data_IF_574699452293
#
_entry.id   IF_574699452293
#
_cell.length_a   1.000
_cell.length_b   1.000
_cell.length_c   1.000
_cell.angle_alpha   90.00
_cell.angle_beta   90.00
_cell.angle_gamma   90.00
#
_symmetry.space_group_name_H-M   'P 1'
#
loop_
_entity.id
_entity.type
_entity.pdbx_description
1 polymer ?
#
# COMPACT_ATOMS: atom_id res chain seq x y z
N UNK A 1 -24.26 -31.73 -52.14
CA UNK A 1 -22.90 -31.41 -51.70
C UNK A 1 -23.24 -30.30 -50.35
N UNK A 2 -23.39 -30.11 -49.27
CA UNK A 2 -23.34 -29.08 -48.68
C UNK A 2 -22.25 -27.92 -48.24
N UNK A 3 -22.50 -27.06 -48.45
CA UNK A 3 -21.81 -25.95 -47.83
C UNK A 3 -22.40 -25.05 -46.62
N UNK A 4 -21.55 -25.53 -45.37
CA UNK A 4 -21.64 -25.19 -44.29
C UNK A 4 -21.38 -23.92 -44.02
N UNK A 5 -22.15 -22.65 -43.41
CA UNK A 5 -21.71 -21.34 -43.58
C UNK A 5 -20.57 -21.16 -42.77
N UNK A 6 -19.76 -20.69 -43.06
CA UNK A 6 -18.38 -19.89 -41.93
C UNK A 6 -19.06 -19.29 -41.03
N UNK A 7 -19.28 -19.69 -39.60
CA UNK A 7 -19.49 -19.10 -38.68
C UNK A 7 -18.13 -18.00 -38.57
N UNK A 8 -18.75 -17.16 -38.67
CA UNK A 8 -18.15 -15.59 -38.15
C UNK A 8 -17.52 -15.40 -36.86
N UNK A 9 -16.45 -16.59 -36.13
CA UNK A 9 -16.21 -16.09 -34.77
C UNK A 9 -16.57 -14.58 -34.27
N UNK A 10 -17.67 -13.98 -33.75
CA UNK A 10 -17.67 -12.87 -32.98
C UNK A 10 -16.34 -13.10 -31.44
N UNK A 11 -15.53 -12.55 -31.92
CA UNK A 11 -14.75 -12.37 -30.63
C UNK A 11 -15.03 -11.44 -30.17
N UNK A 12 -16.05 -12.07 -28.80
CA UNK A 12 -16.53 -11.10 -27.72
C UNK A 12 -15.26 -9.99 -27.01
N UNK A 13 -15.39 -8.85 -27.09
CA UNK A 13 -14.47 -7.66 -26.64
C UNK A 13 -14.53 -7.76 -25.26
N UNK A 14 -15.13 -8.86 -24.64
CA UNK A 14 -15.49 -8.59 -23.03
C UNK A 14 -13.73 -9.96 -22.38
N UNK A 15 -12.84 -9.85 -23.19
CA UNK A 15 -11.59 -10.84 -22.69
C UNK A 15 -11.07 -10.10 -21.81
N UNK A 16 -10.98 -9.10 -20.96
CA UNK A 16 -9.99 -8.82 -20.39
C UNK A 16 -10.09 -7.83 -18.79
N UNK A 17 -9.45 -7.84 -17.96
CA UNK A 17 -9.95 -7.55 -17.02
C UNK A 17 -9.58 -5.50 -16.80
N UNK A 18 -10.99 -5.14 -16.58
CA UNK A 18 -11.58 -3.60 -16.51
C UNK A 18 -10.76 -2.81 -14.92
N UNK A 19 -9.66 -2.76 -14.88
CA UNK A 19 -8.50 -2.02 -13.68
C UNK A 19 -9.65 -0.96 -13.96
N UNK A 20 -9.88 0.01 -12.80
CA UNK A 20 -9.82 1.61 -12.11
C UNK A 20 -9.39 1.90 -10.67
N UNK A 21 -8.93 2.63 -11.54
CA UNK A 21 -8.05 3.14 -10.34
C UNK A 21 -8.25 4.66 -9.83
N UNK A 22 -9.08 4.70 -8.23
CA UNK A 22 -9.69 6.24 -8.09
C UNK A 22 -8.50 6.53 -7.28
N UNK A 23 -8.66 7.72 -7.04
CA UNK A 23 -8.20 8.57 -5.84
C UNK A 23 -9.20 8.32 -4.70
N UNK A 24 -8.40 9.51 -3.49
CA UNK A 24 -9.00 9.17 -2.47
C UNK A 24 -10.35 10.07 -2.32
N UNK A 25 -10.25 10.94 -2.89
CA UNK A 25 -11.94 11.62 -3.65
C UNK A 25 -12.51 11.25 -4.29
N UNK A 26 -12.71 9.81 -4.89
CA UNK A 26 -13.43 9.16 -5.66
C UNK A 26 -13.24 10.03 -7.29
N UNK A 27 -12.03 10.37 -7.46
CA UNK A 27 -11.55 11.03 -8.68
C UNK A 27 -11.19 9.77 -9.22
N UNK A 28 -11.26 9.50 -10.84
CA UNK A 28 -10.61 8.34 -11.31
C UNK A 28 -9.23 8.57 -11.83
N UNK A 29 -7.96 8.17 -11.74
CA UNK A 29 -6.73 8.85 -11.85
C UNK A 29 -6.39 7.38 -13.34
N UNK A 30 -7.02 6.57 -13.28
CA UNK A 30 -6.60 5.67 -14.25
C UNK A 30 -7.44 4.67 -14.28
N UNK A 31 -7.87 4.07 -15.72
CA UNK A 31 -8.97 3.26 -16.34
C UNK A 31 -8.32 2.57 -17.29
N UNK A 32 -8.00 1.21 -17.50
CA UNK A 32 -7.81 0.34 -18.75
C UNK A 32 -7.98 -0.96 -18.00
N UNK A 33 -8.00 -1.51 -19.20
CA UNK A 33 -7.64 -2.79 -19.66
C UNK A 33 -6.90 -3.70 -19.82
N UNK A 34 -6.54 -4.63 -19.29
CA UNK A 34 -5.15 -5.61 -19.20
C UNK A 34 -5.97 -6.86 -19.70
N UNK A 35 -5.21 -7.87 -20.45
CA UNK A 35 -6.12 -9.12 -21.39
C UNK A 35 -5.70 -10.27 -20.03
N UNK A 36 -4.65 -10.63 -18.99
CA UNK A 36 -4.57 -11.59 -18.78
C UNK A 36 -4.17 -11.14 -17.38
N UNK A 37 -3.18 -10.51 -16.75
CA UNK A 37 -3.04 -10.29 -15.50
C UNK A 37 -2.25 -8.51 -15.81
N UNK A 38 -2.35 -7.41 -14.62
CA UNK A 38 -1.84 -6.29 -14.47
C UNK A 38 -0.82 -6.91 -13.28
N UNK A 39 0.11 -5.99 -13.47
CA UNK A 39 1.47 -6.14 -12.21
C UNK A 39 1.45 -5.21 -11.46
N UNK A 40 1.32 -5.09 -10.55
CA UNK A 40 1.27 -3.18 -9.32
C UNK A 40 2.30 -2.14 -9.72
N UNK A 41 3.59 -2.96 -10.25
CA UNK A 41 4.73 -2.53 -11.05
C UNK A 41 4.07 -1.50 -12.21
N UNK A 42 3.37 -2.09 -12.88
CA UNK A 42 2.82 -1.42 -14.49
C UNK A 42 1.76 -0.65 -14.00
N UNK A 43 0.71 -0.41 -13.04
CA UNK A 43 -0.17 0.03 -12.53
C UNK A 43 0.50 1.56 -11.96
N UNK A 44 1.25 1.05 -10.85
CA UNK A 44 2.34 2.59 -10.99
C UNK A 44 2.98 2.96 -11.68
N UNK A 45 3.35 2.38 -12.79
CA UNK A 45 4.10 3.59 -13.59
C UNK A 45 3.19 3.90 -14.52
N UNK A 46 1.99 3.35 -14.84
CA UNK A 46 0.92 3.93 -15.86
C UNK A 46 0.61 5.43 -14.98
N UNK A 47 0.27 5.02 -13.30
CA UNK A 47 -0.41 6.63 -12.67
C UNK A 47 0.68 7.22 -12.65
N UNK A 48 1.95 7.04 -12.43
CA UNK A 48 2.90 7.98 -12.28
C UNK A 48 3.36 8.90 -14.26
N UNK A 49 2.28 8.42 -14.99
CA UNK A 49 2.68 8.48 -16.22
C UNK A 49 1.17 9.74 -16.35
N UNK A 50 0.20 9.39 -15.97
CA UNK A 50 -1.19 10.18 -15.86
C UNK A 50 -1.15 11.19 -14.92
N UNK A 51 -0.15 11.10 -13.79
CA UNK A 51 -0.19 12.34 -12.92
C UNK A 51 1.21 11.94 -12.84
N UNK A 52 2.09 13.48 -13.38
CA UNK A 52 3.39 13.76 -13.26
C UNK A 52 3.96 14.47 -11.76
N UNK A 53 2.78 14.79 -11.27
CA UNK A 53 2.81 15.23 -9.78
C UNK A 53 3.70 14.23 -8.90
N UNK A 54 3.07 12.75 -9.08
CA UNK A 54 2.89 12.22 -8.64
C UNK A 54 4.65 11.11 -8.54
N UNK A 55 5.17 11.49 -9.83
CA UNK A 55 6.96 10.90 -10.21
C UNK A 55 7.76 10.74 -9.51
N UNK A 56 8.13 11.13 -8.38
CA UNK A 56 8.93 11.03 -6.99
C UNK A 56 8.29 10.99 -6.15
N UNK A 57 7.15 10.66 -5.90
CA UNK A 57 6.34 9.97 -5.07
C UNK A 57 6.21 7.95 -5.18
N UNK A 58 5.85 8.01 -3.89
CA UNK A 58 5.60 6.19 -3.55
C UNK A 58 4.29 6.43 -3.71
N UNK A 59 3.92 5.58 -4.97
CA UNK A 59 2.48 5.33 -5.13
C UNK A 59 1.95 3.52 -4.54
N UNK A 60 0.90 3.83 -3.54
CA UNK A 60 0.20 2.67 -2.99
C UNK A 60 -1.07 2.46 -3.64
N UNK A 61 -1.26 1.40 -3.52
CA UNK A 61 -2.57 0.76 -4.36
C UNK A 61 -3.29 0.09 -2.91
N UNK A 62 -4.81 0.08 -2.98
CA UNK A 62 -5.60 -0.02 -2.13
C UNK A 62 -6.82 -1.35 -3.06
N UNK A 63 -6.67 -2.56 -2.25
CA UNK A 63 -8.47 -2.90 -2.27
C UNK A 63 -8.90 -3.11 -1.41
N UNK A 64 -10.20 -2.62 -1.38
CA UNK A 64 -10.99 -2.30 -0.27
C UNK A 64 -10.32 -1.57 1.21
N UNK A 65 -10.31 -2.54 2.07
CA UNK A 65 -8.58 -1.83 3.09
C UNK A 65 -7.53 -2.84 3.00
N UNK A 66 -7.25 -3.41 2.36
CA UNK A 66 -5.98 -4.40 2.32
C UNK A 66 -5.11 -3.39 0.88
N UNK A 67 -3.61 -2.94 1.48
CA UNK A 67 -2.64 -2.74 0.58
C UNK A 67 -1.89 -3.52 -0.16
N UNK A 68 -1.76 -2.94 -1.27
CA UNK A 68 -1.11 -4.13 -2.42
C UNK A 68 0.24 -3.80 -2.43
N UNK A 69 0.62 -4.87 -2.07
CA UNK A 69 2.29 -5.19 -2.46
C UNK A 69 2.19 -5.10 -4.10
N UNK A 70 4.05 -4.38 -4.21
CA UNK A 70 4.44 -3.92 -5.67
C UNK A 70 4.65 -5.60 -6.32
N UNK A 71 4.88 -6.83 -5.64
CA UNK A 71 4.95 -8.23 -6.41
C UNK A 71 3.08 -8.66 -7.06
N UNK A 72 2.43 -7.95 -6.40
CA UNK A 72 1.21 -8.52 -6.55
C UNK A 72 1.01 -8.86 -8.05
N UNK A 73 0.22 -9.51 -8.41
CA UNK A 73 -0.32 -9.78 -9.54
C UNK A 73 -1.73 -9.83 -9.56
N UNK A 74 -2.59 -8.79 -10.24
CA UNK A 74 -4.01 -9.11 -10.26
C UNK A 74 -4.25 -9.70 -11.59
N UNK A 75 -4.95 -11.47 -10.79
CA UNK A 75 -5.65 -11.54 -12.22
C UNK A 75 -7.09 -11.63 -12.63
N UNK A 76 -7.57 -11.99 -13.52
CA UNK A 76 -8.96 -12.45 -13.87
C UNK A 76 -9.60 -12.96 -12.44
N UNK A 77 -10.29 -12.73 -11.87
CA UNK A 77 -11.33 -13.24 -10.77
C UNK A 77 -12.39 -13.21 -11.92
N UNK A 78 -13.21 -15.02 -12.04
CA UNK A 78 -13.76 -15.30 -12.72
C UNK A 78 -15.60 -14.35 -12.18
N UNK A 79 -15.72 -13.77 -11.57
CA UNK A 79 -16.98 -13.42 -10.82
C UNK A 79 -17.25 -11.90 -11.29
N UNK A 80 -16.47 -10.74 -12.44
CA UNK A 80 -16.51 -9.85 -12.16
C UNK A 80 -16.46 -8.71 -13.52
N UNK A 81 -15.00 -9.46 -14.07
CA UNK A 81 -14.42 -8.84 -15.06
C UNK A 81 -14.12 -7.35 -14.06
N UNK A 82 -14.03 -6.83 -13.42
CA UNK A 82 -13.56 -5.55 -12.85
C UNK A 82 -13.12 -5.44 -11.42
N UNK A 83 -12.01 -4.30 -11.69
CA UNK A 83 -11.15 -4.33 -10.69
C UNK A 83 -11.51 -2.57 -9.77
N UNK A 84 -11.86 -2.55 -9.03
CA UNK A 84 -11.19 -0.99 -8.18
C UNK A 84 -10.34 -0.83 -7.14
N UNK A 85 -9.81 -0.08 -7.80
CA UNK A 85 -8.56 -0.16 -6.59
C UNK A 85 -8.86 1.86 -6.15
N UNK A 86 -8.12 1.93 -4.53
CA UNK A 86 -7.60 2.96 -4.39
C UNK A 86 -6.41 3.51 -4.70
N UNK A 87 -5.96 4.65 -5.53
CA UNK A 87 -4.30 4.72 -5.33
C UNK A 87 -4.10 6.31 -4.44
N UNK A 88 -2.79 5.88 -3.91
CA UNK A 88 -2.70 7.19 -3.10
C UNK A 88 -1.36 7.44 -3.64
N UNK A 89 -0.87 8.80 -3.06
CA UNK A 89 0.76 8.74 -3.29
C UNK A 89 1.55 9.97 -2.37
N UNK A 90 2.70 8.96 -1.83
CA UNK A 90 2.68 9.91 -0.63
C UNK A 90 4.61 9.97 -0.56
N UNK A 91 5.34 11.07 0.10
CA UNK A 91 6.55 11.10 0.04
C UNK A 91 7.07 9.65 0.63
N UNK A 92 6.01 9.32 1.56
CA UNK A 92 6.58 7.73 2.61
C UNK A 92 6.55 6.70 1.90
N UNK A 93 7.26 5.49 1.28
CA UNK A 93 7.18 4.28 1.11
C UNK A 93 7.05 3.33 2.31
N UNK A 94 6.55 2.21 1.78
CA UNK A 94 6.91 0.59 2.92
C UNK A 94 7.73 0.67 3.36
N UNK A 95 8.94 0.88 2.54
CA UNK A 95 10.50 0.58 2.54
C UNK A 95 11.61 1.40 3.54
N UNK A 96 11.19 2.87 3.26
CA UNK A 96 11.53 3.89 4.39
C UNK A 96 10.67 4.01 6.08
N UNK A 97 9.58 3.77 5.63
CA UNK A 97 8.90 3.69 7.17
C UNK A 97 9.53 2.40 8.05
N UNK A 98 9.29 1.47 7.00
CA UNK A 98 10.20 0.08 7.45
C UNK A 98 11.50 0.19 8.35
N UNK A 99 12.61 0.73 7.04
CA UNK A 99 13.90 0.96 7.97
C UNK A 99 13.73 2.43 8.99
N UNK A 100 13.24 3.11 9.16
CA UNK A 100 13.11 3.79 10.17
C UNK A 100 12.34 2.80 11.20
N UNK A 101 11.49 2.53 11.02
CA UNK A 101 10.97 1.34 12.33
C UNK A 101 12.04 0.27 12.76
N UNK A 102 12.28 -0.03 12.02
CA UNK A 102 13.91 -0.94 12.10
C UNK A 102 14.72 -0.43 13.34
N UNK A 103 15.27 0.80 12.32
CA UNK A 103 16.11 2.05 13.39
C UNK A 103 16.04 2.18 14.88
N UNK A 104 14.39 2.55 14.73
CA UNK A 104 14.07 2.87 16.30
C UNK A 104 14.14 1.37 17.51
N UNK A 105 13.55 0.76 16.72
CA UNK A 105 13.98 -1.01 17.62
C UNK A 105 15.37 -1.39 17.92
N UNK A 106 15.66 -1.18 16.83
CA UNK A 106 17.09 -1.03 17.57
C UNK A 106 18.10 -0.42 18.29
N UNK A 107 17.72 1.10 18.52
CA UNK A 107 18.36 1.63 19.28
C UNK A 107 17.57 1.69 20.45
N UNK A 108 16.30 0.82 20.67
CA UNK A 108 15.30 1.00 21.91
C UNK A 108 15.43 -0.68 22.70
N UNK A 109 16.07 -1.26 21.71
CA UNK A 109 15.84 -2.78 22.59
C UNK A 109 18.19 -3.90 22.17
N UNK A 110 18.56 -2.62 21.33
CA UNK A 110 19.68 -3.31 21.50
C UNK A 110 20.00 -4.78 20.30
N UNK A 111 18.91 -5.15 19.36
CA UNK A 111 18.76 -6.34 18.72
C UNK A 111 19.38 -6.34 17.69
N UNK A 112 20.78 -6.82 17.41
CA UNK A 112 21.72 -6.70 16.31
C UNK A 112 20.81 -8.00 15.24
N UNK A 113 19.95 -7.44 14.50
CA UNK A 113 19.25 -9.01 13.85
C UNK A 113 18.99 -7.57 12.05
N UNK A 114 19.17 -8.21 11.16
CA UNK A 114 19.24 -7.74 9.70
C UNK A 114 17.57 -7.18 9.62
N UNK A 115 17.43 -6.14 8.31
CA UNK A 115 16.22 -5.84 8.13
C UNK A 115 14.87 -7.13 7.72
N UNK A 116 15.33 -7.79 6.89
CA UNK A 116 15.17 -9.17 6.42
C UNK A 116 14.59 -9.81 7.55
N UNK A 117 14.86 -10.66 8.67
CA UNK A 117 14.73 -10.64 10.06
C UNK A 117 13.94 -10.53 10.85
N UNK A 118 13.58 -9.12 10.79
CA UNK A 118 12.89 -8.35 11.43
C UNK A 118 11.13 -8.51 10.86
N UNK A 119 10.99 -8.55 9.50
CA UNK A 119 9.88 -8.51 8.84
C UNK A 119 8.75 -8.94 9.51
N UNK A 120 8.91 -10.33 9.66
CA UNK A 120 8.03 -11.10 10.12
C UNK A 120 8.10 -11.65 11.40
N UNK A 121 8.93 -10.60 12.03
CA UNK A 121 8.86 -10.46 13.83
C UNK A 121 7.91 -10.08 14.66
N UNK A 122 7.33 -10.85 15.37
CA UNK A 122 6.14 -10.03 15.78
C UNK A 122 6.42 -8.74 17.42
N UNK A 123 6.08 -7.79 17.52
CA UNK A 123 6.68 -7.07 18.01
C UNK A 123 6.81 -7.74 19.64
N UNK A 124 5.11 -8.35 19.57
CA UNK A 124 5.14 -9.32 21.59
C UNK A 124 6.41 -10.51 21.41
N UNK A 125 6.84 -10.52 20.66
CA UNK A 125 7.92 -11.02 21.03
C UNK A 125 9.91 -10.92 20.98
N UNK A 126 9.49 -9.56 20.90
CA UNK A 126 10.60 -8.80 21.13
C UNK A 126 10.86 -8.78 22.89
N UNK A 127 12.43 -8.36 23.33
CA UNK A 127 12.64 -8.07 24.90
C UNK A 127 12.23 -6.84 24.95
N UNK A 128 10.89 -6.42 25.07
CA UNK A 128 10.70 -4.86 25.15
C UNK A 128 10.12 -4.99 26.63
N UNK A 129 10.80 -4.37 27.69
CA UNK A 129 10.15 -4.17 29.18
C UNK A 129 9.91 -2.22 29.01
N UNK A 130 9.09 -2.01 30.12
CA UNK A 130 8.47 -0.67 30.51
C UNK A 130 9.41 0.14 29.79
N UNK A 131 10.71 0.07 30.13
CA UNK A 131 11.36 1.54 29.66
C UNK A 131 12.13 1.55 27.84
N UNK A 132 12.03 0.31 27.64
CA UNK A 132 12.20 0.71 26.23
C UNK A 132 10.88 0.52 25.22
N UNK A 133 10.14 -0.02 25.82
CA UNK A 133 8.84 0.65 25.64
C UNK A 133 8.29 2.01 25.87
N UNK A 134 8.62 2.38 26.50
CA UNK A 134 8.57 4.35 26.39
C UNK A 134 9.56 4.25 25.55
N UNK A 135 10.85 4.24 25.48
CA UNK A 135 11.82 4.62 24.92
C UNK A 135 11.32 4.72 22.73
N UNK A 136 10.94 3.24 22.92
CA UNK A 136 9.90 3.19 21.64
C UNK A 136 9.15 4.35 21.26
N UNK A 137 8.23 4.31 22.43
CA UNK A 137 7.00 5.18 22.06
C UNK A 137 7.15 6.76 21.75
N UNK A 138 8.43 7.32 22.28
CA UNK A 138 9.29 8.88 22.37
C UNK A 138 9.75 8.36 20.75
N UNK A 139 10.57 8.13 20.07
CA UNK A 139 10.89 7.47 18.89
C UNK A 139 9.88 7.72 17.87
N UNK A 140 8.85 6.62 17.86
CA UNK A 140 7.59 6.95 16.83
C UNK A 140 7.18 7.92 16.91
N UNK A 141 6.76 9.22 17.70
CA UNK A 141 6.56 10.05 17.87
C UNK A 141 7.06 11.27 17.57
N UNK A 142 8.40 11.25 17.61
CA UNK A 142 9.48 11.85 16.74
C UNK A 142 9.80 11.52 15.23
N UNK A 143 9.29 10.21 15.09
CA UNK A 143 9.48 10.07 13.59
C UNK A 143 8.53 9.52 12.94
N UNK A 144 7.29 9.82 13.70
CA UNK A 144 5.57 9.59 12.39
C UNK A 144 4.76 9.87 13.38
N UNK A 145 4.72 11.24 14.20
CA UNK A 145 4.06 11.94 15.30
C UNK A 145 2.58 12.15 14.40
N UNK A 146 2.42 12.68 13.32
CA UNK A 146 1.28 12.84 12.18
C UNK A 146 0.77 11.47 12.70
N UNK A 147 0.86 10.15 11.98
CA UNK A 147 0.24 9.19 12.04
C UNK A 147 -0.37 8.66 13.42
N UNK A 148 0.26 9.08 14.64
CA UNK A 148 0.26 8.99 16.04
C UNK A 148 -0.18 10.05 16.45
N UNK A 149 -0.99 11.09 15.73
CA UNK A 149 -1.66 12.01 16.58
C UNK A 149 -2.97 12.20 17.06
N UNK A 150 -4.00 10.74 17.20
CA UNK A 150 -5.10 10.64 17.61
C UNK A 150 -4.63 9.49 18.98
N UNK A 151 -3.15 9.40 19.75
CA UNK A 151 -3.19 9.13 20.60
C UNK A 151 -2.20 7.51 20.56
N UNK A 152 -1.12 6.77 20.82
CA UNK A 152 -0.06 5.68 20.48
C UNK A 152 -1.18 4.46 20.83
N UNK A 153 -2.27 4.25 21.66
CA UNK A 153 -2.95 3.29 22.45
C UNK A 153 -3.20 1.83 22.13
N UNK A 154 -2.78 1.17 20.90
CA UNK A 154 -3.57 0.28 20.43
C UNK A 154 -2.41 -0.14 19.39
N UNK A 155 -1.81 0.57 18.51
CA UNK A 155 -1.02 -0.08 17.49
C UNK A 155 -0.04 -0.96 17.86
N UNK A 156 0.44 -0.59 18.75
CA UNK A 156 1.47 -1.68 19.16
C UNK A 156 1.35 -3.23 19.21
N UNK A 157 0.24 -3.37 20.43
CA UNK A 157 -0.06 -4.12 21.43
C UNK A 157 -0.90 -5.30 20.35
N UNK A 158 -1.40 -4.93 18.91
CA UNK A 158 -2.01 -5.87 18.56
C UNK A 158 -1.93 -5.94 16.66
N UNK A 159 -0.51 -5.55 16.73
CA UNK A 159 0.20 -5.88 14.94
C UNK A 159 1.33 -6.56 15.50
N UNK A 160 0.79 -7.93 14.31
CA UNK A 160 1.02 -9.17 14.11
C UNK A 160 2.48 -9.25 14.11
N UNK A 161 3.10 -8.05 13.05
CA UNK A 161 4.54 -8.52 12.90
C UNK A 161 4.96 -6.71 12.75
N UNK A 162 6.27 -6.38 12.53
CA UNK A 162 7.01 -5.26 12.04
C UNK A 162 6.31 -4.91 10.70
N UNK A 163 6.29 -6.07 9.45
CA UNK A 163 5.73 -5.77 8.40
C UNK A 163 4.33 -4.87 8.60
N UNK A 164 4.24 -5.40 9.53
CA UNK A 164 1.77 -5.30 9.39
C UNK A 164 2.01 -4.05 10.17
N UNK A 165 2.83 -3.44 11.19
CA UNK A 165 3.58 -2.14 11.82
C UNK A 165 3.85 -1.14 10.62
N UNK A 166 4.29 -1.40 10.10
CA UNK A 166 4.75 -0.49 9.12
C UNK A 166 4.13 -0.12 7.38
N UNK A 167 3.55 -1.37 7.42
CA UNK A 167 2.20 -1.25 5.84
C UNK A 167 1.13 0.06 6.30
N UNK A 168 0.65 -0.27 8.24
CA UNK A 168 -0.41 0.17 8.99
C UNK A 168 -0.06 1.88 8.70
N UNK A 169 1.89 2.08 9.30
CA UNK A 169 2.31 4.02 9.51
C UNK A 169 2.41 4.07 8.26
N UNK A 170 2.73 3.64 7.22
CA UNK A 170 2.73 3.95 5.70
C UNK A 170 1.45 4.16 5.67
N UNK A 171 0.27 3.25 5.35
CA UNK A 171 -1.25 3.70 4.89
C UNK A 171 -1.33 5.13 5.68
N UNK A 172 -1.43 4.97 7.10
CA UNK A 172 -1.78 6.46 8.20
C UNK A 172 -1.42 7.90 7.71
N UNK A 173 -0.06 7.94 7.39
CA UNK A 173 0.73 8.78 6.85
C UNK A 173 0.58 9.31 5.55
N UNK A 174 -0.19 8.31 4.56
CA UNK A 174 -0.59 8.91 3.06
C UNK A 174 -1.77 9.36 3.42
N UNK A 175 -2.70 8.95 4.26
CA UNK A 175 -4.01 8.90 4.20
C UNK A 175 -3.85 10.60 4.60
N UNK A 176 -3.01 10.84 5.67
CA UNK A 176 -3.27 12.58 6.38
C UNK A 176 -2.62 13.58 5.75
N UNK A 177 -1.89 13.04 4.81
CA UNK A 177 -1.53 13.99 4.12
C UNK A 177 -2.36 14.33 2.67
N UNK A 178 -3.10 13.83 2.54
CA UNK A 178 -4.48 14.30 1.43
C UNK A 178 -5.49 14.65 2.17
N UNK A 179 -5.64 14.34 4.12
CA UNK A 179 -6.23 15.20 4.55
C UNK A 179 -5.87 16.78 4.94
N UNK A 180 -4.78 17.26 4.53
CA UNK A 180 -4.50 18.77 5.12
C UNK A 180 -5.43 19.71 4.65
N UNK A 181 -5.47 20.57 5.18
CA UNK A 181 -6.31 22.22 5.06
C UNK A 181 -5.59 22.68 3.66
N UNK A 182 -6.96 21.90 2.79
CA UNK A 182 -7.12 22.21 0.99
C UNK A 182 -7.46 23.98 1.59
N UNK A 183 -6.98 25.17 1.66
CA UNK A 183 -7.29 26.99 1.66
C UNK A 183 -7.41 27.15 2.91
N UNK A 184 -6.17 27.52 3.45
CA UNK A 184 -6.70 29.28 3.67
C UNK A 184 -6.57 30.36 2.66
N UNK A 185 -7.45 31.28 1.51
CA UNK A 185 -7.04 31.88 0.50
C UNK A 185 -6.41 33.15 0.62
#
# INVERSE_FOLDING_TARGET
>A
MAVGVSETQHHDPSDGIHILVKGLTGDILLECQVQDHATMRDLEARLKQARPDWKSQCVTLIEGECVLKRSHQVWRSADSGKLELTATASPYCFRTVFATLHDCFEVAINAPMSESEWEDVRVTELPVDDLAGTHLFMLFRKEFGKAFADGPDMMFVHHLTMKTLAERITSRLTLLQDSGPRGEA
#
